data_IF_995619779717
#
_entry.id   IF_995619779717
#
_cell.length_a   1.000
_cell.length_b   1.000
_cell.length_c   1.000
_cell.angle_alpha   90.00
_cell.angle_beta   90.00
_cell.angle_gamma   90.00
#
_symmetry.space_group_name_H-M   'P 1'
#
loop_
_entity.id
_entity.type
_entity.pdbx_description
1 polymer ?
#
# COMPACT_ATOMS: atom_id res chain seq x y z
N UNK A 1 -13.35 12.01 96.36
CA UNK A 1 -13.52 10.51 96.29
C UNK A 1 -14.27 10.08 94.80
N UNK A 2 -13.62 9.79 94.00
CA UNK A 2 -14.21 9.18 92.65
C UNK A 2 -12.93 8.96 91.25
N UNK A 3 -12.65 8.46 91.13
CA UNK A 3 -11.66 8.05 89.96
C UNK A 3 -12.17 7.84 89.18
N UNK A 4 -11.89 8.85 87.78
CA UNK A 4 -12.03 8.76 86.65
C UNK A 4 -11.10 8.22 85.50
N UNK A 5 -11.45 6.86 85.32
CA UNK A 5 -10.30 6.63 84.54
C UNK A 5 -10.41 6.66 82.94
N UNK A 6 -9.42 7.14 82.43
CA UNK A 6 -9.22 7.78 80.59
C UNK A 6 -9.09 6.36 80.20
N UNK A 7 -10.07 5.90 79.17
CA UNK A 7 -9.64 4.77 78.13
C UNK A 7 -9.11 5.54 76.88
N UNK A 8 -7.94 4.87 76.78
CA UNK A 8 -7.40 5.27 75.62
C UNK A 8 -7.45 5.02 74.38
N UNK A 9 -7.89 4.85 73.49
CA UNK A 9 -8.59 4.23 72.26
C UNK A 9 -7.44 3.72 71.30
N UNK A 10 -6.78 2.75 71.44
CA UNK A 10 -5.84 2.17 69.81
C UNK A 10 -6.77 2.19 68.56
N UNK A 11 -5.97 2.76 67.59
CA UNK A 11 -6.77 2.50 66.52
C UNK A 11 -6.30 1.16 65.85
N UNK A 12 -7.34 0.40 65.58
CA UNK A 12 -7.32 -0.72 64.85
C UNK A 12 -6.27 -1.17 63.11
N UNK A 13 -5.85 -2.19 63.57
CA UNK A 13 -4.93 -2.57 62.56
C UNK A 13 -5.27 -3.16 61.31
N UNK A 14 -6.81 -2.90 60.57
CA UNK A 14 -7.49 -3.17 60.13
C UNK A 14 -7.97 -2.09 58.98
N UNK A 15 -7.47 -0.68 58.94
CA UNK A 15 -7.80 -0.02 57.71
C UNK A 15 -6.56 0.73 57.52
N UNK A 16 -5.67 0.12 57.36
CA UNK A 16 -4.02 -0.09 56.64
C UNK A 16 -3.86 -0.58 55.35
N UNK A 17 -4.61 -1.25 55.26
CA UNK A 17 -4.68 -2.44 54.34
C UNK A 17 -5.68 -2.27 52.61
N UNK A 18 -6.46 -1.38 52.78
CA UNK A 18 -7.43 -0.80 51.64
C UNK A 18 -7.11 0.21 50.99
N UNK A 19 -5.59 0.50 51.15
CA UNK A 19 -5.49 1.83 50.54
C UNK A 19 -4.28 1.67 49.00
N UNK A 20 -3.56 0.72 49.25
CA UNK A 20 -2.68 0.06 48.26
C UNK A 20 -3.13 -1.07 47.34
N UNK A 21 -4.42 -1.12 46.95
CA UNK A 21 -5.00 -1.95 45.90
C UNK A 21 -5.44 -1.28 44.91
N UNK A 22 -5.74 0.40 45.01
CA UNK A 22 -5.73 0.49 43.65
C UNK A 22 -5.23 1.69 42.94
N UNK A 23 -3.94 1.43 42.98
CA UNK A 23 -2.33 2.02 42.07
C UNK A 23 -1.78 1.02 41.65
N UNK A 24 -2.37 0.10 41.50
CA UNK A 24 -1.38 -0.91 40.54
C UNK A 24 -2.29 -1.55 39.29
N UNK A 25 -3.60 -1.44 38.66
CA UNK A 25 -4.42 -1.98 38.15
C UNK A 25 -4.44 -0.22 37.13
N UNK A 26 -3.98 0.82 36.85
CA UNK A 26 -4.79 1.45 36.19
C UNK A 26 -3.43 2.03 35.11
N UNK A 27 -1.76 1.04 34.95
CA UNK A 27 -1.31 1.24 34.56
C UNK A 27 -1.13 -0.28 32.93
N UNK A 28 -1.85 -0.94 33.15
CA UNK A 28 -2.08 -1.64 31.85
C UNK A 28 -2.80 -1.51 30.55
N UNK A 29 -3.50 -0.33 30.51
CA UNK A 29 -4.52 -0.20 29.44
C UNK A 29 -3.85 1.35 28.82
N UNK A 30 -2.81 1.74 28.74
CA UNK A 30 -1.91 2.53 28.11
C UNK A 30 -0.70 2.17 26.81
N UNK A 31 -1.02 0.46 26.49
CA UNK A 31 -0.16 0.06 25.56
C UNK A 31 -1.09 -0.07 24.33
N UNK A 32 -1.98 0.32 23.95
CA UNK A 32 -2.58 0.20 22.69
C UNK A 32 -2.44 1.83 22.32
N UNK A 33 -1.60 2.21 22.00
CA UNK A 33 -1.17 3.40 20.82
C UNK A 33 -1.50 2.36 19.37
N UNK A 34 -2.80 3.08 19.14
CA UNK A 34 -2.86 2.49 17.75
C UNK A 34 -1.83 3.35 16.65
N UNK A 35 -1.26 2.78 16.56
CA UNK A 35 -0.32 3.35 15.07
C UNK A 35 -1.30 3.44 14.11
N UNK A 36 -1.98 4.99 14.38
CA UNK A 36 -2.74 4.99 12.84
C UNK A 36 -2.47 4.97 11.70
N UNK A 37 -2.94 4.30 11.24
CA UNK A 37 -2.25 3.89 9.41
C UNK A 37 -2.30 4.89 8.89
N UNK A 38 -0.80 5.22 8.15
CA UNK A 38 -0.54 6.47 7.75
C UNK A 38 -1.71 6.93 6.41
N UNK A 39 -2.08 5.80 6.44
CA UNK A 39 -3.41 5.95 5.30
C UNK A 39 -4.67 6.21 5.48
N UNK A 40 -4.85 5.65 6.49
CA UNK A 40 -6.36 6.26 7.39
C UNK A 40 -6.28 7.66 7.91
N UNK A 41 -5.01 8.18 8.45
CA UNK A 41 -4.67 9.73 8.76
C UNK A 41 -5.36 10.28 7.11
N UNK A 42 -4.31 10.13 6.44
CA UNK A 42 -4.25 10.93 4.84
C UNK A 42 -5.81 10.95 4.73
N UNK A 43 -6.62 9.63 4.44
CA UNK A 43 -7.62 9.96 3.91
C UNK A 43 -8.95 10.57 4.60
N UNK A 44 -8.50 10.95 6.24
CA UNK A 44 -9.31 11.93 6.99
C UNK A 44 -8.82 13.21 6.99
N UNK A 45 -7.59 13.57 6.48
CA UNK A 45 -7.13 14.63 6.24
C UNK A 45 -7.77 15.91 5.85
N UNK A 46 -8.73 14.92 4.71
CA UNK A 46 -10.36 16.01 3.47
C UNK A 46 -9.46 17.19 3.20
N UNK A 47 -7.88 17.26 2.67
CA UNK A 47 -7.27 17.74 1.67
C UNK A 47 -7.44 17.97 0.22
N UNK A 48 -8.46 17.50 -0.29
CA UNK A 48 -9.06 17.91 -1.16
C UNK A 48 -8.66 16.99 -2.63
N UNK A 49 -7.28 16.31 -2.01
CA UNK A 49 -6.62 15.82 -3.37
C UNK A 49 -7.00 14.49 -3.97
N UNK A 50 -8.26 13.91 -3.71
CA UNK A 50 -8.56 13.20 -4.21
C UNK A 50 -7.93 11.56 -4.14
N UNK A 51 -7.22 11.66 -3.42
CA UNK A 51 -6.13 10.65 -3.31
C UNK A 51 -5.18 10.02 -2.41
N UNK A 52 -5.04 8.96 -1.61
CA UNK A 52 -4.00 8.80 -0.73
C UNK A 52 -2.57 8.73 -1.24
N UNK A 53 -1.96 9.39 -1.08
CA UNK A 53 0.24 9.45 -1.75
C UNK A 53 0.06 8.14 -1.08
N UNK A 54 0.19 7.05 0.21
CA UNK A 54 0.56 6.55 0.38
C UNK A 54 2.19 6.95 1.19
N UNK A 55 2.66 6.36 1.65
CA UNK A 55 4.30 6.28 2.68
C UNK A 55 5.28 5.53 1.79
N UNK A 56 5.05 4.80 0.98
CA UNK A 56 6.16 4.28 0.18
C UNK A 56 6.34 2.52 0.72
N UNK A 57 5.10 2.34 1.76
CA UNK A 57 5.41 0.92 2.42
C UNK A 57 5.61 0.29 1.25
N UNK A 58 6.64 -1.01 1.46
CA UNK A 58 6.80 -1.98 0.70
C UNK A 58 6.60 -3.51 1.30
N UNK A 59 5.80 -4.25 0.29
CA UNK A 59 5.15 -5.31 1.25
C UNK A 59 5.91 -6.00 -0.05
N UNK A 60 6.83 -7.38 0.24
CA UNK A 60 7.16 -8.41 -0.50
C UNK A 60 6.62 -9.75 0.13
N UNK A 61 5.90 -10.61 -1.02
CA UNK A 61 5.86 -12.07 -1.09
C UNK A 61 6.89 -13.16 -1.60
N UNK A 62 7.70 -13.61 -0.51
CA UNK A 62 8.58 -14.68 -0.71
C UNK A 62 7.55 -15.70 -1.89
N UNK A 63 8.73 -16.32 -2.84
CA UNK A 63 7.71 -17.35 -3.47
C UNK A 63 6.91 -18.41 -3.21
N UNK A 64 7.46 -19.20 -2.04
CA UNK A 64 6.52 -20.29 -1.19
C UNK A 64 5.60 -20.08 -0.66
N UNK A 65 5.53 -18.16 -0.46
CA UNK A 65 4.29 -17.57 0.35
C UNK A 65 3.42 -16.56 -0.49
N UNK A 66 3.68 -16.62 -1.67
CA UNK A 66 2.60 -15.53 -2.93
C UNK A 66 1.06 -16.21 -2.75
N UNK A 67 0.38 -15.86 -2.93
CA UNK A 67 -1.60 -15.97 -3.27
C UNK A 67 -1.32 -16.43 -4.45
N UNK A 68 -2.40 -16.81 -4.99
CA UNK A 68 -2.92 -17.49 -6.29
C UNK A 68 -3.01 -16.71 -7.23
N UNK A 69 -2.73 -16.82 -8.65
CA UNK A 69 -2.13 -15.97 -9.48
C UNK A 69 -3.62 -15.00 -9.97
N UNK A 70 -3.22 -13.79 -9.98
CA UNK A 70 -4.29 -12.89 -9.92
C UNK A 70 -4.89 -12.92 -11.65
N UNK A 71 -5.77 -12.72 -11.04
CA UNK A 71 -7.24 -12.54 -12.18
C UNK A 71 -7.92 -11.15 -12.78
N UNK A 72 -7.45 -10.88 -13.67
CA UNK A 72 -8.30 -9.48 -14.33
C UNK A 72 -8.57 -9.60 -15.73
N UNK A 73 -9.20 -8.25 -16.62
CA UNK A 73 -9.51 -8.30 -17.45
C UNK A 73 -9.54 -6.67 -18.01
N UNK A 74 -8.99 -5.95 -18.95
CA UNK A 74 -9.07 -4.17 -19.01
C UNK A 74 -9.07 -4.10 -20.36
N UNK A 75 -9.15 -2.75 -20.80
CA UNK A 75 -8.70 -2.52 -22.00
C UNK A 75 -7.88 -1.31 -22.24
N UNK A 76 -6.72 -1.48 -23.02
CA UNK A 76 -5.59 -0.49 -23.36
C UNK A 76 -6.58 0.79 -23.42
N UNK A 77 -5.97 2.20 -24.12
CA UNK A 77 -6.23 3.03 -24.48
C UNK A 77 -6.49 3.01 -25.79
N UNK A 78 -5.49 2.17 -26.60
CA UNK A 78 -5.62 1.71 -28.01
C UNK A 78 -7.00 0.96 -28.85
N UNK A 79 -7.91 0.55 -27.54
CA UNK A 79 -9.00 -0.48 -27.81
C UNK A 79 -8.59 -2.45 -27.51
N UNK A 80 -6.93 -2.16 -27.27
CA UNK A 80 -6.86 -3.89 -26.94
C UNK A 80 -7.42 -4.03 -25.79
N UNK A 81 -8.13 -5.37 -25.96
CA UNK A 81 -8.53 -6.11 -24.93
C UNK A 81 -7.31 -7.40 -24.12
N UNK A 82 -6.92 -6.81 -22.42
CA UNK A 82 -5.62 -7.34 -22.04
C UNK A 82 -6.20 -8.36 -20.70
N UNK A 83 -5.69 -9.47 -20.91
CA UNK A 83 -6.50 -10.72 -19.30
C UNK A 83 -4.91 -10.51 -18.59
N UNK A 84 -5.14 -11.27 -17.54
CA UNK A 84 -4.29 -11.49 -16.59
C UNK A 84 -3.58 -12.91 -17.38
N UNK A 85 -4.41 -13.87 -17.55
CA UNK A 85 -3.88 -14.93 -18.56
C UNK A 85 -2.96 -14.45 -19.70
N UNK A 86 -3.59 -13.57 -20.69
CA UNK A 86 -1.96 -13.08 -21.46
C UNK A 86 -0.91 -12.75 -21.23
N UNK A 87 -0.68 -12.06 -20.07
CA UNK A 87 0.31 -11.51 -18.85
C UNK A 87 1.39 -13.10 -18.62
N UNK A 88 0.82 -14.10 -18.69
CA UNK A 88 1.66 -15.58 -17.80
C UNK A 88 2.57 -15.41 -18.78
N UNK A 89 4.11 -16.00 -18.18
CA UNK A 89 5.07 -16.35 -18.86
C UNK A 89 6.17 -15.26 -18.52
N UNK A 90 5.94 -14.39 -18.18
CA UNK A 90 7.09 -12.86 -18.08
C UNK A 90 6.59 -12.34 -16.52
N UNK A 91 7.18 -12.05 -16.16
CA UNK A 91 6.81 -10.99 -14.93
C UNK A 91 6.37 -9.44 -15.32
N UNK A 92 5.51 -9.03 -14.48
CA UNK A 92 4.98 -7.84 -14.95
C UNK A 92 4.81 -7.12 -13.71
N UNK A 93 5.37 -5.76 -13.97
CA UNK A 93 5.00 -3.88 -13.48
C UNK A 93 3.89 -4.26 -13.81
N UNK A 94 2.78 -3.24 -12.86
CA UNK A 94 1.23 -3.22 -12.80
C UNK A 94 1.56 -1.82 -11.65
N UNK A 95 1.71 -0.38 -12.85
CA UNK A 95 1.64 0.96 -11.73
C UNK A 95 0.28 1.65 -11.89
N UNK A 96 -0.51 1.65 -10.79
CA UNK A 96 -1.94 2.64 -10.54
C UNK A 96 -1.50 4.11 -10.79
N UNK A 97 -1.99 4.89 -11.31
CA UNK A 97 -1.69 6.06 -11.54
C UNK A 97 -2.99 6.99 -12.33
N UNK A 98 -2.85 8.41 -12.26
CA UNK A 98 -3.75 9.29 -13.18
C UNK A 98 -2.84 10.87 -13.20
N UNK A 99 -2.80 11.19 -14.53
CA UNK A 99 -2.26 12.47 -14.55
C UNK A 99 -1.90 14.07 -13.47
N UNK A 100 -3.23 13.65 -12.94
CA UNK A 100 -3.17 14.79 -11.62
C UNK A 100 -2.57 14.48 -10.57
N UNK A 101 -2.36 12.98 -10.34
CA UNK A 101 -1.42 12.42 -8.86
C UNK A 101 0.19 13.35 -8.62
N UNK A 102 0.49 14.13 -7.98
CA UNK A 102 1.48 14.90 -7.89
C UNK A 102 3.11 13.69 -7.65
N UNK A 103 2.87 12.58 -6.88
CA UNK A 103 3.72 11.61 -6.46
C UNK A 103 3.78 10.98 -7.95
N UNK A 104 2.53 10.23 -8.66
CA UNK A 104 3.04 9.89 -10.08
C UNK A 104 3.52 10.15 -10.73
N UNK A 105 3.54 11.68 -10.85
CA UNK A 105 5.05 12.85 -11.87
C UNK A 105 6.15 12.39 -11.75
N UNK A 106 6.51 11.90 -9.96
CA UNK A 106 7.68 12.54 -9.48
C UNK A 106 8.06 11.16 -10.41
N UNK A 107 7.62 9.57 -10.24
CA UNK A 107 7.75 8.26 -10.16
C UNK A 107 8.03 8.17 -12.02
N UNK A 108 7.59 8.67 -13.04
CA UNK A 108 7.27 8.38 -14.53
C UNK A 108 8.95 8.90 -15.08
N UNK A 109 9.71 9.58 -14.25
CA UNK A 109 10.87 9.34 -15.52
C UNK A 109 11.61 8.17 -15.28
N UNK A 110 11.62 7.50 -13.98
CA UNK A 110 12.19 6.47 -13.64
C UNK A 110 11.84 5.05 -13.78
N UNK A 111 10.48 5.15 -13.59
CA UNK A 111 9.72 3.97 -14.42
C UNK A 111 9.84 3.89 -15.76
N UNK A 112 10.09 4.75 -16.85
CA UNK A 112 10.51 4.90 -18.13
C UNK A 112 11.53 4.43 -18.27
N UNK A 113 12.64 4.75 -17.49
CA UNK A 113 14.24 3.86 -17.74
C UNK A 113 13.92 2.69 -16.99
N UNK A 114 13.16 2.38 -15.87
CA UNK A 114 12.81 0.57 -15.55
C UNK A 114 12.63 -0.29 -16.89
N UNK A 115 11.55 0.49 -17.49
CA UNK A 115 10.63 -0.12 -18.25
C UNK A 115 12.07 -0.38 -19.57
N UNK A 116 12.88 1.02 -19.75
CA UNK A 116 14.03 0.31 -20.82
C UNK A 116 15.06 -0.91 -20.41
N UNK A 117 15.26 -0.86 -18.88
CA UNK A 117 15.94 -1.33 -18.47
C UNK A 117 15.88 -2.89 -18.51
N UNK A 118 14.44 -2.86 -18.52
CA UNK A 118 14.23 -4.60 -18.10
C UNK A 118 13.21 -4.73 -19.50
N UNK A 119 13.71 -4.21 -20.74
CA UNK A 119 12.64 -5.06 -21.70
C UNK A 119 12.91 -6.17 -22.23
N UNK A 120 12.06 -6.80 -22.46
CA UNK A 120 12.16 -8.31 -22.83
C UNK A 120 12.16 -8.96 -21.48
N UNK A 121 11.86 -8.80 -20.37
CA UNK A 121 12.62 -9.30 -18.93
C UNK A 121 11.05 -9.06 -18.18
N UNK A 122 11.13 -7.79 -18.24
CA UNK A 122 9.47 -7.42 -17.67
C UNK A 122 8.49 -6.70 -18.23
N UNK A 123 7.67 -7.27 -18.59
CA UNK A 123 6.45 -6.30 -19.15
C UNK A 123 5.74 -4.87 -17.92
N UNK A 124 5.49 -3.66 -18.80
CA UNK A 124 5.06 -2.94 -17.69
C UNK A 124 3.83 -2.64 -18.49
N UNK A 125 2.62 -2.40 -17.93
CA UNK A 125 1.62 -1.74 -17.79
C UNK A 125 1.18 -0.50 -16.88
N UNK A 126 0.81 0.60 -16.99
CA UNK A 126 -0.18 1.57 -16.16
C UNK A 126 -1.79 1.10 -16.21
N UNK A 127 -1.87 1.57 -15.27
CA UNK A 127 -3.52 1.59 -14.79
C UNK A 127 -3.82 2.37 -14.25
N UNK A 128 -4.54 3.11 -15.45
CA UNK A 128 -5.44 4.52 -15.33
C UNK A 128 -7.04 4.53 -14.66
N UNK A 129 -6.89 5.54 -13.77
CA UNK A 129 -8.18 5.52 -12.55
C UNK A 129 -8.96 6.06 -13.13
N UNK A 130 -8.87 7.39 -13.30
CA UNK A 130 -9.44 8.54 -13.80
C UNK A 130 -9.25 9.87 -14.75
N UNK A 131 -8.27 9.61 -15.79
CA UNK A 131 -8.37 10.82 -16.89
C UNK A 131 -9.05 9.75 -18.16
N UNK A 132 -9.70 10.69 -19.04
CA UNK A 132 -9.81 10.85 -20.39
C UNK A 132 -8.75 10.35 -20.96
N UNK A 133 -8.97 9.71 -22.08
CA UNK A 133 -7.68 9.35 -23.06
C UNK A 133 -6.76 10.06 -23.24
N UNK A 134 -7.20 11.39 -24.05
CA UNK A 134 -6.28 12.20 -24.14
C UNK A 134 -5.92 13.33 -23.26
N UNK A 135 -5.98 13.09 -21.92
CA UNK A 135 -5.11 13.23 -20.60
C UNK A 135 -4.04 12.46 -19.99
N UNK A 136 -4.60 11.07 -20.67
CA UNK A 136 -3.85 10.07 -20.17
C UNK A 136 -2.30 9.75 -20.92
N UNK A 137 -3.06 10.12 -21.87
CA UNK A 137 -1.86 9.96 -23.60
C UNK A 137 -1.10 11.22 -23.56
N UNK A 138 -1.81 12.74 -23.30
CA UNK A 138 -0.76 13.44 -22.93
C UNK A 138 0.20 13.63 -21.92
N UNK A 139 -0.56 13.00 -20.77
CA UNK A 139 0.82 12.82 -19.59
C UNK A 139 1.90 12.05 -20.46
N UNK A 140 1.41 10.59 -20.89
CA UNK A 140 2.70 9.38 -21.01
C UNK A 140 3.03 10.11 -22.57
N UNK A 141 2.76 10.51 -23.23
CA UNK A 141 4.15 11.97 -24.49
C UNK A 141 5.01 12.43 -23.58
N UNK A 142 4.71 13.52 -22.57
CA UNK A 142 5.25 14.45 -21.37
C UNK A 142 6.54 13.37 -21.02
N UNK A 143 6.61 12.45 -20.14
CA UNK A 143 7.15 12.19 -19.74
C UNK A 143 8.06 10.80 -20.30
N UNK A 144 7.24 10.77 -21.70
CA UNK A 144 7.91 9.33 -22.88
C UNK A 144 7.83 8.01 -22.48
N UNK A 145 6.51 7.88 -21.68
CA UNK A 145 6.29 6.66 -21.30
C UNK A 145 6.39 5.38 -22.31
N UNK A 146 7.30 4.24 -22.12
CA UNK A 146 7.05 3.40 -23.36
C UNK A 146 6.24 2.31 -23.22
N UNK A 147 5.17 2.56 -22.31
CA UNK A 147 4.28 1.35 -21.94
C UNK A 147 3.21 1.27 -21.97
N UNK A 148 2.29 0.34 -22.12
CA UNK A 148 0.88 1.14 -22.57
C UNK A 148 0.00 1.12 -21.05
N UNK A 149 -1.01 1.67 -21.09
CA UNK A 149 -1.45 2.07 -20.08
C UNK A 149 -3.33 0.88 -20.26
N UNK A 150 -3.76 0.77 -19.44
CA UNK A 150 -5.34 0.38 -18.88
C UNK A 150 -5.93 1.17 -18.67
N UNK A 151 -7.21 1.61 -19.62
CA UNK A 151 -8.23 2.92 -19.19
C UNK A 151 -9.19 1.99 -18.22
N UNK A 152 -8.96 2.29 -16.63
CA UNK A 152 -9.93 1.60 -15.91
C UNK A 152 -10.29 2.78 -14.94
N UNK A 153 -11.02 3.57 -15.79
CA UNK A 153 -11.85 4.48 -14.87
C UNK A 153 -13.71 3.74 -14.19
N UNK A 154 -13.93 2.90 -14.92
CA UNK A 154 -14.41 2.06 -14.18
C UNK A 154 -14.37 1.15 -13.35
N UNK A 155 -13.05 0.94 -13.04
CA UNK A 155 -12.30 0.46 -11.60
C UNK A 155 -12.28 -1.31 -12.00
N UNK A 156 -12.77 -1.87 -13.35
CA UNK A 156 -12.70 -3.19 -13.52
C UNK A 156 -11.33 -3.99 -12.97
N UNK A 157 -10.00 -3.36 -13.52
CA UNK A 157 -8.48 -4.23 -12.99
C UNK A 157 -8.55 -3.59 -11.50
N UNK A 158 -8.66 -2.41 -11.25
CA UNK A 158 -8.62 -2.25 -9.76
C UNK A 158 -9.15 -2.85 -8.65
N UNK A 159 -10.43 -3.22 -9.35
CA UNK A 159 -11.63 -4.08 -8.14
C UNK A 159 -11.03 -5.45 -8.35
N UNK A 160 -10.74 -6.25 -9.62
CA UNK A 160 -10.01 -7.33 -9.51
C UNK A 160 -8.67 -7.61 -8.57
N UNK A 161 -7.97 -6.60 -8.30
CA UNK A 161 -6.67 -6.11 -7.44
C UNK A 161 -7.13 -5.82 -5.91
N UNK A 162 -8.01 -5.26 -5.38
CA UNK A 162 -8.42 -4.86 -4.58
C UNK A 162 -8.53 -5.45 -3.35
N UNK A 163 -7.59 -6.91 -2.85
CA UNK A 163 -7.03 -7.57 -2.60
C UNK A 163 -5.71 -6.77 -1.96
N UNK A 164 -4.86 -6.54 -2.54
CA UNK A 164 -3.61 -5.89 -2.96
C UNK A 164 -3.72 -4.38 -2.96
N UNK A 165 -4.60 -3.57 -4.03
CA UNK A 165 -4.46 -2.41 -4.15
C UNK A 165 -5.35 -1.55 -3.83
N UNK A 166 -5.54 -0.92 -2.55
CA UNK A 166 -6.63 0.19 -1.90
C UNK A 166 -6.77 0.92 -2.97
N UNK A 167 -8.44 1.17 -2.98
CA UNK A 167 -9.22 2.28 -4.10
C UNK A 167 -8.71 3.70 -4.37
N UNK A 168 -8.23 3.74 -3.10
CA UNK A 168 -7.37 5.42 -3.53
C UNK A 168 -6.19 5.99 -2.87
N UNK A 169 -5.43 4.85 -2.80
CA UNK A 169 -4.08 4.84 -2.60
C UNK A 169 -3.31 4.69 -4.08
N UNK A 170 -2.94 5.85 -4.60
CA UNK A 170 -2.51 6.19 -5.94
C UNK A 170 -0.88 7.40 -5.47
N UNK A 171 -0.15 7.13 -6.09
CA UNK A 171 0.13 5.51 -6.66
C UNK A 171 0.42 4.08 -6.07
N UNK A 172 0.01 3.20 -6.76
CA UNK A 172 0.47 2.03 -6.51
C UNK A 172 1.14 1.53 -7.22
N UNK A 173 2.25 0.56 -6.80
CA UNK A 173 2.69 -0.69 -7.84
C UNK A 173 2.63 -1.83 -7.46
N UNK A 174 2.16 -2.67 -8.06
CA UNK A 174 2.49 -4.49 -8.04
C UNK A 174 3.42 -4.94 -9.05
N UNK A 175 4.28 -5.74 -8.28
CA UNK A 175 5.16 -6.34 -9.27
C UNK A 175 4.68 -8.13 -9.05
N UNK A 176 4.02 -8.49 -10.13
CA UNK A 176 4.16 -10.16 -10.57
C UNK A 176 4.93 -11.32 -10.93
N UNK A 177 5.04 -11.81 -10.48
CA UNK A 177 6.08 -13.30 -10.97
C UNK A 177 5.60 -13.54 -12.32
N UNK A 178 6.22 -14.23 -12.80
CA UNK A 178 5.96 -14.96 -14.53
C UNK A 178 3.92 -16.06 -14.06
N UNK A 179 4.22 -16.84 -12.86
CA UNK A 179 2.99 -17.29 -13.11
C UNK A 179 1.45 -16.31 -12.37
N UNK A 180 2.26 -14.83 -12.47
CA UNK A 180 1.04 -13.89 -12.18
C UNK A 180 0.42 -13.83 -10.49
N UNK A 181 1.45 -14.23 -9.83
CA UNK A 181 1.26 -14.24 -8.20
C UNK A 181 2.22 -12.39 -8.00
N UNK A 182 1.58 -11.80 -7.08
CA UNK A 182 1.96 -10.94 -6.22
C UNK A 182 3.35 -10.82 -5.66
N UNK A 183 4.36 -10.54 -6.08
CA UNK A 183 5.69 -10.64 -5.71
C UNK A 183 6.00 -9.63 -5.03
N UNK A 184 5.46 -7.85 -5.15
CA UNK A 184 5.52 -6.93 -4.44
C UNK A 184 4.55 -6.51 -4.87
N UNK A 185 4.48 -5.10 -3.21
CA UNK A 185 3.71 -4.05 -3.71
C UNK A 185 4.45 -3.10 -2.96
N UNK A 186 4.01 -1.82 -3.85
CA UNK A 186 4.71 -0.82 -3.29
C UNK A 186 3.31 0.45 -2.88
N UNK A 187 2.93 1.06 -1.60
CA UNK A 187 2.04 2.09 -1.60
C UNK A 187 2.39 3.22 -1.59
N UNK A 188 2.08 4.02 -2.30
CA UNK A 188 2.93 5.74 -2.86
C UNK A 188 4.05 5.75 -3.68
N UNK A 189 4.98 6.38 -3.64
CA UNK A 189 5.97 6.77 -4.29
C UNK A 189 6.85 5.48 -4.18
N UNK A 190 7.20 5.10 -5.35
CA UNK A 190 8.02 3.81 -5.02
C UNK A 190 9.62 4.44 -5.13
N UNK A 191 10.34 3.87 -4.25
CA UNK A 191 11.63 4.35 -3.93
C UNK A 191 12.51 3.51 -5.57
N UNK A 192 13.28 4.25 -6.31
CA UNK A 192 13.93 3.62 -7.73
C UNK A 192 14.53 2.75 -7.49
N UNK A 193 15.83 2.45 -6.54
CA UNK A 193 16.21 1.25 -6.29
C UNK A 193 15.63 0.15 -5.71
N UNK A 194 14.72 0.42 -4.67
CA UNK A 194 14.19 -0.93 -4.18
C UNK A 194 13.02 -1.43 -5.26
N UNK A 195 12.80 -0.81 -5.81
CA UNK A 195 12.44 -1.41 -7.50
C UNK A 195 12.76 -1.72 -8.49
N UNK A 196 13.97 -1.11 -8.36
CA UNK A 196 15.05 -2.22 -9.65
C UNK A 196 15.33 -3.19 -8.56
N UNK A 197 15.57 -3.50 -7.67
CA UNK A 197 15.59 -4.86 -7.35
C UNK A 197 14.73 -5.74 -7.30
N UNK A 198 13.60 -5.07 -6.89
CA UNK A 198 12.54 -6.19 -6.86
C UNK A 198 12.10 -6.42 -8.31
N UNK A 199 12.38 -5.60 -9.52
CA UNK A 199 12.54 -5.94 -10.75
C UNK A 199 13.50 -7.12 -11.41
N UNK A 200 14.69 -7.31 -10.76
CA UNK A 200 15.61 -8.04 -10.67
C UNK A 200 15.56 -9.41 -10.37
N UNK A 201 14.90 -9.36 -9.41
CA UNK A 201 14.46 -10.60 -8.68
C UNK A 201 13.28 -11.16 -8.95
N UNK A 202 12.29 -10.97 -9.54
CA UNK A 202 11.52 -11.41 -10.30
C UNK A 202 12.42 -12.17 -11.49
N UNK A 203 12.92 -11.08 -12.23
CA UNK A 203 13.14 -11.38 -13.73
C UNK A 203 14.11 -12.38 -13.69
N UNK A 204 15.10 -12.87 -12.45
CA UNK A 204 15.86 -13.97 -12.27
C UNK A 204 15.14 -15.51 -11.90
N UNK A 205 13.86 -15.13 -11.45
CA UNK A 205 13.54 -16.36 -11.23
C UNK A 205 12.33 -17.00 -12.63
N UNK A 206 12.83 -16.00 -13.60
CA UNK A 206 12.62 -16.95 -15.19
C UNK A 206 13.46 -17.25 -15.79
N UNK A 207 15.05 -17.48 -15.32
CA UNK A 207 15.69 -17.56 -15.94
C UNK A 207 16.49 -19.27 -15.89
#
# INVERSE_FOLDING_TARGET
MTSSSSLSAYPSRRRVLSLAGWGVLGVALAGCGAEEDSLARQANAGDEKGYIAGDGTVSEYPAGERGEPVQFAGTLFDGTTVTAEDLRGTPVLLNFWYAGCAPCRVEAPYLKELAQRFDGRVAFYGVNLRDEKATAEAFERTFGIPYPSFEDKDGGVLMALSAYVPPQAVPTTLVLDADGRVAARILGLADRSILETLLADVAGETA
#
